data_IF_202599454725
#
_entry.id   IF_202599454725
#
_cell.length_a   1.000
_cell.length_b   1.000
_cell.length_c   1.000
_cell.angle_alpha   90.00
_cell.angle_beta   90.00
_cell.angle_gamma   90.00
#
_symmetry.space_group_name_H-M   'P 1'
#
loop_
_entity.id
_entity.type
_entity.pdbx_description
1 polymer ?
#
# COMPACT_ATOMS: atom_id res chain seq x y z
N UNK A 1 24.69 -56.43 28.32
CA UNK A 1 23.44 -56.94 27.54
C UNK A 1 22.86 -56.04 27.20
N UNK A 2 22.05 -56.57 25.95
CA UNK A 2 21.11 -55.46 25.20
C UNK A 2 20.05 -54.78 25.99
N UNK A 3 19.15 -53.80 25.38
CA UNK A 3 18.07 -53.45 26.00
C UNK A 3 16.57 -55.06 26.22
N UNK A 4 16.56 -55.34 25.28
CA UNK A 4 15.43 -56.32 24.65
C UNK A 4 16.18 -57.75 25.87
N UNK A 5 17.72 -57.80 25.77
CA UNK A 5 17.86 -59.06 26.85
C UNK A 5 17.47 -58.68 28.36
N UNK A 6 17.91 -57.29 28.35
CA UNK A 6 17.60 -56.99 29.96
C UNK A 6 16.23 -56.66 30.34
N UNK A 7 15.17 -56.65 29.46
CA UNK A 7 13.79 -56.53 29.49
C UNK A 7 13.20 -58.00 29.45
N UNK A 8 14.19 -58.72 29.27
CA UNK A 8 13.29 -60.30 29.16
C UNK A 8 13.66 -60.83 30.43
N UNK A 9 14.74 -60.33 31.36
CA UNK A 9 14.59 -60.84 33.01
C UNK A 9 13.43 -60.76 33.61
N UNK A 10 12.78 -62.25 33.78
CA UNK A 10 11.27 -61.98 34.87
C UNK A 10 12.02 -61.98 35.97
N UNK A 11 11.22 -61.14 36.76
CA UNK A 11 10.90 -61.21 38.24
C UNK A 11 12.63 -60.52 38.77
N UNK A 12 12.91 -58.97 38.01
CA UNK A 12 14.41 -58.71 38.31
C UNK A 12 14.41 -58.65 39.77
N UNK A 13 15.56 -58.87 40.80
CA UNK A 13 15.91 -58.39 42.03
C UNK A 13 15.78 -57.22 42.15
N UNK A 14 15.46 -56.78 43.37
CA UNK A 14 15.52 -54.69 43.89
C UNK A 14 17.15 -54.48 43.69
N UNK A 15 17.72 -53.70 42.80
CA UNK A 15 18.84 -53.58 43.15
C UNK A 15 19.87 -53.71 42.22
N UNK A 16 19.17 -54.81 41.29
CA UNK A 16 19.90 -55.83 40.46
C UNK A 16 20.73 -54.40 39.20
N UNK A 17 22.00 -54.48 39.35
CA UNK A 17 22.50 -53.86 38.27
C UNK A 17 23.17 -54.82 37.37
N UNK A 18 22.89 -53.92 35.89
CA UNK A 18 23.46 -54.44 34.52
C UNK A 18 24.17 -53.32 33.74
N UNK A 19 24.85 -54.05 33.18
CA UNK A 19 25.81 -52.89 31.84
C UNK A 19 24.78 -53.11 30.57
N UNK A 20 24.00 -51.99 30.19
CA UNK A 20 23.44 -52.38 28.55
C UNK A 20 24.53 -51.85 27.43
N UNK A 21 24.39 -52.97 26.98
CA UNK A 21 25.91 -52.33 25.55
C UNK A 21 24.68 -51.50 24.50
N UNK A 22 24.23 -50.92 24.42
CA UNK A 22 22.76 -50.19 23.26
C UNK A 22 23.40 -48.90 23.50
N UNK A 23 23.46 -48.41 24.71
CA UNK A 23 23.24 -46.84 25.62
C UNK A 23 24.38 -46.98 26.45
N UNK A 24 25.43 -47.98 26.60
CA UNK A 24 26.55 -47.97 26.93
C UNK A 24 26.42 -47.38 28.86
N UNK A 25 25.25 -47.61 29.03
CA UNK A 25 25.24 -47.24 30.31
C UNK A 25 25.02 -48.56 31.30
N UNK A 26 25.06 -47.96 32.49
CA UNK A 26 25.04 -48.75 33.86
C UNK A 26 23.21 -49.18 34.09
N UNK A 27 22.49 -50.14 34.14
CA UNK A 27 21.04 -49.57 34.50
C UNK A 27 20.94 -50.75 35.57
N UNK A 28 20.01 -50.36 36.50
CA UNK A 28 19.58 -50.86 38.12
C UNK A 28 17.57 -51.01 37.70
N UNK A 29 17.38 -52.12 38.14
CA UNK A 29 15.98 -52.14 38.97
C UNK A 29 15.83 -52.05 40.07
N UNK A 30 14.98 -50.85 39.87
CA UNK A 30 14.74 -50.23 41.32
C UNK A 30 13.78 -50.96 42.44
N UNK A 31 12.96 -52.05 41.97
CA UNK A 31 11.70 -52.31 42.56
C UNK A 31 10.26 -52.39 41.34
N UNK A 32 10.73 -51.59 40.59
CA UNK A 32 9.52 -50.80 39.65
C UNK A 32 9.87 -51.22 38.44
N UNK A 33 10.66 -50.33 37.48
CA UNK A 33 11.45 -50.10 36.30
C UNK A 33 12.79 -50.02 36.33
N UNK A 34 13.79 -50.62 35.54
CA UNK A 34 14.87 -50.39 34.76
C UNK A 34 15.06 -48.77 34.67
N UNK A 35 16.27 -48.66 35.58
CA UNK A 35 16.58 -47.01 35.20
C UNK A 35 18.44 -47.11 34.91
N UNK A 36 18.56 -45.97 34.05
CA UNK A 36 19.48 -45.97 34.26
C UNK A 36 20.66 -45.21 34.99
N UNK A 37 21.56 -45.13 35.38
CA UNK A 37 22.30 -44.48 36.40
C UNK A 37 22.39 -43.41 36.60
N UNK A 38 21.83 -42.73 35.52
CA UNK A 38 21.94 -41.53 35.41
C UNK A 38 19.95 -40.69 35.46
N UNK A 39 19.14 -41.38 35.55
CA UNK A 39 18.08 -41.27 35.63
C UNK A 39 17.28 -41.17 37.09
N UNK A 40 16.67 -40.26 37.83
CA UNK A 40 16.16 -39.74 39.45
C UNK A 40 15.18 -41.06 39.70
N UNK A 41 14.24 -40.97 38.39
CA UNK A 41 13.02 -42.02 38.48
C UNK A 41 12.65 -42.23 37.13
N UNK A 42 11.61 -43.25 37.41
CA UNK A 42 10.86 -44.12 36.10
C UNK A 42 10.32 -43.30 34.86
N UNK A 43 10.07 -42.00 34.78
CA UNK A 43 8.94 -41.06 34.54
C UNK A 43 10.03 -40.08 33.62
N UNK A 44 11.65 -40.01 34.18
CA UNK A 44 12.92 -39.33 33.22
C UNK A 44 12.47 -39.26 31.96
N UNK A 45 12.73 -38.34 31.25
CA UNK A 45 12.36 -38.45 29.89
C UNK A 45 13.79 -38.23 29.52
N UNK A 46 14.10 -39.45 28.58
CA UNK A 46 15.37 -39.14 27.96
C UNK A 46 15.36 -39.66 26.47
N UNK A 47 15.85 -38.06 25.37
CA UNK A 47 15.08 -39.17 23.71
C UNK A 47 16.79 -38.21 23.11
N UNK A 48 16.67 -38.77 21.94
CA UNK A 48 17.72 -38.51 20.71
C UNK A 48 16.88 -37.73 19.47
N UNK A 49 17.17 -36.40 19.01
CA UNK A 49 17.37 -36.08 17.93
C UNK A 49 17.93 -36.46 16.71
N UNK A 50 17.69 -35.93 15.55
CA UNK A 50 18.06 -35.83 14.59
C UNK A 50 17.32 -35.20 13.28
N UNK A 51 17.99 -34.27 11.91
CA UNK A 51 17.65 -34.06 11.08
C UNK A 51 17.84 -34.75 10.36
N UNK A 52 16.84 -34.45 8.70
CA UNK A 52 16.87 -35.23 7.85
C UNK A 52 18.20 -34.25 6.57
N UNK A 53 18.74 -33.10 6.90
CA UNK A 53 19.42 -32.23 6.45
C UNK A 53 19.92 -31.26 7.61
N UNK A 54 21.54 -30.86 7.74
CA UNK A 54 22.19 -29.53 8.87
C UNK A 54 22.20 -28.57 8.21
N UNK A 55 22.09 -28.83 6.76
CA UNK A 55 22.21 -27.42 6.38
C UNK A 55 21.72 -27.49 5.00
N UNK A 56 20.93 -26.51 4.69
CA UNK A 56 20.29 -26.13 3.17
C UNK A 56 20.96 -24.49 3.00
N UNK A 57 20.38 -24.43 1.33
CA UNK A 57 20.51 -22.95 0.93
C UNK A 57 19.19 -22.54 0.29
N UNK A 58 18.94 -21.04 0.84
CA UNK A 58 17.67 -20.48 -0.06
C UNK A 58 18.58 -19.46 -0.80
N UNK A 59 17.87 -20.02 -2.30
CA UNK A 59 17.77 -18.63 -3.52
C UNK A 59 16.59 -18.40 -3.48
N UNK A 60 16.04 -16.66 -3.16
CA UNK A 60 14.78 -16.23 -3.05
C UNK A 60 14.21 -15.92 -4.37
N UNK A 61 14.90 -16.18 -5.49
CA UNK A 61 14.68 -16.01 -7.16
C UNK A 61 14.20 -17.25 -7.28
N UNK A 62 14.39 -18.37 -6.56
CA UNK A 62 14.02 -20.17 -6.81
C UNK A 62 12.45 -20.29 -5.63
N UNK A 63 13.28 -20.41 -4.10
CA UNK A 63 11.82 -20.50 -3.19
C UNK A 63 12.30 -19.16 -1.94
N UNK A 64 11.06 -19.22 -1.43
CA UNK A 64 11.42 -18.15 0.11
C UNK A 64 11.56 -19.33 1.28
N UNK A 65 11.55 -20.42 1.11
CA UNK A 65 11.22 -21.31 2.17
C UNK A 65 12.07 -22.67 2.25
N UNK A 66 12.53 -23.30 2.94
CA UNK A 66 12.81 -24.57 2.98
C UNK A 66 12.69 -25.24 4.59
N UNK A 67 11.71 -26.39 4.32
CA UNK A 67 11.48 -27.68 5.09
C UNK A 67 12.77 -28.80 5.58
N UNK A 68 12.56 -28.92 6.68
CA UNK A 68 13.38 -29.84 6.94
C UNK A 68 12.66 -30.98 8.14
N UNK A 69 13.07 -32.34 8.27
CA UNK A 69 12.13 -33.14 8.93
C UNK A 69 12.98 -33.39 10.38
N UNK A 70 12.63 -33.64 11.08
CA UNK A 70 13.50 -33.93 12.81
C UNK A 70 12.78 -35.16 13.13
N UNK A 71 13.49 -35.83 13.77
CA UNK A 71 13.21 -37.26 13.86
C UNK A 71 13.87 -37.36 15.42
N UNK A 72 12.37 -37.78 16.56
CA UNK A 72 12.66 -37.75 17.86
C UNK A 72 12.47 -39.49 18.37
N UNK A 73 13.45 -40.03 18.83
CA UNK A 73 13.53 -41.30 19.65
C UNK A 73 13.58 -40.40 20.92
N UNK A 74 12.58 -41.48 21.52
CA UNK A 74 12.31 -41.16 22.93
C UNK A 74 12.52 -42.23 23.56
N UNK A 75 13.96 -42.11 24.43
CA UNK A 75 15.05 -43.87 25.00
C UNK A 75 14.69 -44.21 26.32
N UNK A 76 14.01 -43.25 27.12
CA UNK A 76 13.60 -43.74 28.03
C UNK A 76 12.36 -42.54 28.98
N UNK A 77 11.85 -43.36 29.62
CA UNK A 77 10.24 -42.73 30.38
C UNK A 77 9.28 -43.06 30.02
N UNK A 78 8.33 -42.96 30.30
CA UNK A 78 6.99 -43.12 29.61
C UNK A 78 6.68 -41.71 28.69
N UNK A 79 5.79 -42.64 27.69
CA UNK A 79 5.38 -41.51 26.51
C UNK A 79 5.04 -40.23 26.94
N UNK A 80 5.35 -39.26 26.93
CA UNK A 80 5.63 -37.64 26.76
C UNK A 80 5.16 -36.98 25.81
N UNK A 81 5.25 -36.19 26.19
CA UNK A 81 4.94 -34.42 25.10
C UNK A 81 6.35 -33.92 24.75
N UNK A 82 6.98 -33.81 24.28
CA UNK A 82 8.56 -33.06 23.91
C UNK A 82 8.49 -32.26 23.24
N UNK A 83 8.45 -30.61 23.84
CA UNK A 83 8.67 -29.73 23.27
C UNK A 83 9.84 -29.03 22.45
N UNK A 84 9.77 -28.25 21.45
CA UNK A 84 10.43 -28.15 20.06
C UNK A 84 10.94 -26.43 20.39
N UNK A 85 11.45 -25.74 20.46
CA UNK A 85 11.76 -24.37 20.15
C UNK A 85 13.35 -24.29 19.26
N UNK A 86 13.25 -22.96 18.79
CA UNK A 86 14.46 -22.26 18.34
C UNK A 86 15.05 -21.61 19.88
N UNK A 87 16.45 -21.88 20.08
CA UNK A 87 16.75 -20.90 21.35
C UNK A 87 17.58 -20.03 20.96
N UNK A 88 17.59 -19.67 19.42
CA UNK A 88 18.36 -17.88 19.17
C UNK A 88 17.58 -17.40 18.98
N UNK A 89 17.92 -15.82 18.36
CA UNK A 89 16.91 -14.91 17.46
C UNK A 89 17.17 -15.38 16.36
N UNK A 90 15.94 -15.26 15.54
CA UNK A 90 16.77 -15.53 14.06
C UNK A 90 16.57 -14.28 13.56
N UNK A 91 17.10 -13.84 12.28
CA UNK A 91 17.34 -12.36 11.35
C UNK A 91 16.18 -11.99 10.82
N UNK A 92 15.89 -10.63 10.97
CA UNK A 92 14.44 -10.10 10.49
C UNK A 92 14.38 -10.46 9.09
N UNK A 93 12.89 -10.39 9.00
CA UNK A 93 12.49 -11.08 7.60
C UNK A 93 12.37 -12.56 7.93
N UNK A 94 12.80 -13.30 8.79
CA UNK A 94 13.43 -14.90 8.83
C UNK A 94 12.07 -15.34 9.60
N UNK A 95 11.20 -16.62 9.53
CA UNK A 95 10.23 -16.72 9.84
C UNK A 95 10.30 -18.07 10.49
N UNK A 96 10.04 -19.36 11.51
CA UNK A 96 9.73 -20.43 11.39
C UNK A 96 7.99 -21.09 11.80
N UNK A 97 7.78 -22.32 11.23
CA UNK A 97 6.80 -23.29 12.01
C UNK A 97 6.91 -24.10 12.39
N UNK A 98 6.41 -25.37 13.06
CA UNK A 98 6.81 -26.67 13.20
C UNK A 98 5.30 -27.33 12.44
N UNK A 99 5.24 -28.43 12.14
CA UNK A 99 3.76 -28.82 11.76
C UNK A 99 3.16 -29.56 12.67
N UNK A 100 3.76 -30.18 13.66
CA UNK A 100 3.62 -30.56 15.06
C UNK A 100 4.09 -30.40 16.01
N UNK A 101 3.79 -29.66 17.11
CA UNK A 101 4.78 -29.36 18.17
C UNK A 101 3.61 -29.17 19.55
N UNK A 102 3.63 -30.02 21.07
CA UNK A 102 4.90 -30.62 21.09
C UNK A 102 4.68 -31.88 20.01
N UNK A 103 5.63 -32.86 19.92
CA UNK A 103 5.42 -34.25 20.03
C UNK A 103 5.55 -34.97 20.84
N UNK A 104 4.16 -36.16 20.63
CA UNK A 104 4.39 -36.95 21.56
C UNK A 104 5.13 -38.22 21.21
N UNK A 105 5.82 -38.94 22.44
CA UNK A 105 6.67 -39.84 22.25
C UNK A 105 7.64 -39.42 21.10
N UNK A 106 8.34 -40.52 20.62
CA UNK A 106 9.29 -40.58 19.61
C UNK A 106 8.20 -40.26 17.54
N UNK A 107 8.50 -39.71 17.54
CA UNK A 107 8.37 -39.58 15.76
C UNK A 107 8.87 -38.31 15.07
N UNK A 108 8.36 -37.87 14.21
CA UNK A 108 8.81 -37.08 13.32
C UNK A 108 7.91 -35.88 13.17
N UNK A 109 8.47 -34.56 13.29
CA UNK A 109 8.37 -33.35 12.41
C UNK A 109 8.44 -32.79 11.68
N UNK A 110 8.12 -31.70 10.82
CA UNK A 110 8.47 -30.94 9.97
C UNK A 110 8.91 -29.51 10.46
N UNK A 111 9.94 -28.54 10.17
CA UNK A 111 10.23 -27.17 10.87
C UNK A 111 10.26 -26.87 9.28
N UNK A 112 9.76 -25.77 8.98
CA UNK A 112 9.72 -24.84 7.87
C UNK A 112 10.05 -23.88 7.92
N UNK A 113 11.45 -23.15 7.35
CA UNK A 113 11.87 -21.82 7.76
C UNK A 113 11.65 -21.06 6.05
N UNK A 114 10.64 -19.84 6.81
CA UNK A 114 10.17 -18.51 5.47
C UNK A 114 11.30 -17.54 5.61
N UNK A 115 11.74 -17.25 4.42
CA UNK A 115 12.77 -15.69 4.59
C UNK A 115 11.83 -14.55 3.68
N UNK A 116 12.01 -13.56 3.56
CA UNK A 116 11.90 -12.49 2.99
C UNK A 116 12.98 -11.89 2.03
N UNK A 117 12.39 -11.33 0.92
CA UNK A 117 13.86 -10.23 0.34
C UNK A 117 14.65 -9.23 0.99
N UNK A 118 14.45 -9.08 2.25
CA UNK A 118 15.12 -8.11 3.14
C UNK A 118 15.40 -8.52 4.14
N UNK A 119 15.58 -9.99 4.10
CA UNK A 119 16.23 -11.05 5.35
C UNK A 119 18.00 -10.67 4.82
N UNK A 120 18.55 -10.55 5.92
CA UNK A 120 20.12 -10.31 5.96
C UNK A 120 20.81 -11.65 5.12
N UNK A 121 21.36 -11.73 4.35
CA UNK A 121 22.34 -12.76 3.21
C UNK A 121 23.19 -13.47 4.30
N UNK A 122 23.69 -13.98 4.09
CA UNK A 122 24.74 -15.23 5.17
C UNK A 122 24.12 -16.25 5.08
N UNK A 123 25.09 -16.97 6.09
CA UNK A 123 24.70 -18.23 7.27
C UNK A 123 24.62 -18.23 8.86
N UNK A 124 23.24 -18.44 8.53
CA UNK A 124 22.69 -18.51 9.79
C UNK A 124 22.93 -19.80 10.54
N UNK A 125 23.84 -19.92 11.71
CA UNK A 125 23.57 -21.04 12.66
C UNK A 125 22.17 -21.41 13.51
N UNK A 126 21.33 -21.84 13.26
CA UNK A 126 20.06 -21.90 14.04
C UNK A 126 20.18 -23.39 14.94
N UNK A 127 19.86 -22.87 16.65
CA UNK A 127 19.91 -23.51 17.37
C UNK A 127 18.49 -23.80 18.38
N UNK A 128 18.34 -25.71 17.52
CA UNK A 128 17.21 -26.33 17.77
C UNK A 128 16.95 -26.59 18.99
N UNK A 129 16.31 -26.57 20.05
CA UNK A 129 16.09 -27.36 20.88
C UNK A 129 14.91 -27.82 21.33
N UNK A 130 14.90 -28.74 21.80
CA UNK A 130 14.03 -29.94 22.35
C UNK A 130 13.96 -30.10 23.97
N UNK A 131 12.93 -30.15 24.60
CA UNK A 131 12.85 -30.09 25.96
C UNK A 131 11.36 -31.28 26.32
N UNK A 132 12.23 -32.06 27.04
CA UNK A 132 11.07 -33.41 27.60
C UNK A 132 11.73 -33.46 29.38
N UNK A 133 10.93 -33.18 30.15
CA UNK A 133 10.61 -32.66 31.51
C UNK A 133 12.32 -31.94 31.89
N UNK A 134 13.13 -32.59 32.84
CA UNK A 134 14.25 -32.14 32.76
C UNK A 134 15.62 -32.54 31.80
N UNK A 135 15.39 -33.50 30.39
CA UNK A 135 16.01 -33.39 29.27
C UNK A 135 16.06 -32.54 28.50
N UNK A 136 17.28 -31.93 27.93
CA UNK A 136 17.57 -30.88 26.74
C UNK A 136 18.49 -31.50 26.06
N UNK A 137 18.03 -31.08 24.47
CA UNK A 137 18.86 -31.57 23.15
C UNK A 137 18.75 -30.51 22.46
N UNK A 138 20.17 -30.31 21.95
CA UNK A 138 20.55 -29.20 21.11
C UNK A 138 20.77 -29.49 19.88
N UNK A 139 20.10 -29.04 18.48
CA UNK A 139 20.78 -29.44 17.49
C UNK A 139 21.25 -28.18 16.52
N UNK A 140 22.40 -28.16 15.57
CA UNK A 140 22.63 -26.82 15.07
C UNK A 140 22.33 -27.32 13.71
N UNK A 141 21.68 -26.91 13.57
CA UNK A 141 21.29 -26.37 11.83
C UNK A 141 21.50 -24.60 10.76
N UNK A 142 22.19 -25.47 9.91
CA UNK A 142 23.02 -24.14 9.50
C UNK A 142 22.28 -23.73 8.00
N UNK A 143 21.20 -22.32 7.70
CA UNK A 143 20.98 -22.41 6.70
C UNK A 143 21.66 -21.03 6.13
N UNK A 144 21.75 -21.42 5.26
CA UNK A 144 22.08 -20.22 3.72
C UNK A 144 21.70 -19.37 3.14
N UNK A 145 21.63 -17.87 3.13
CA UNK A 145 20.84 -17.36 2.54
C UNK A 145 21.40 -16.66 1.60
N UNK A 146 21.35 -16.69 -0.01
CA UNK A 146 21.76 -15.77 -0.83
C UNK A 146 21.71 -14.59 -0.59
N UNK A 147 22.63 -13.56 -1.33
CA UNK A 147 22.34 -11.96 -1.50
C UNK A 147 21.55 -11.77 -2.30
N UNK A 148 20.70 -10.56 -2.19
CA UNK A 148 20.00 -9.21 -3.34
C UNK A 148 20.56 -8.33 -3.76
N UNK A 149 20.77 -7.92 -4.74
CA UNK A 149 21.39 -6.80 -5.20
C UNK A 149 20.28 -5.89 -4.10
N UNK A 150 21.18 -4.63 -3.63
CA UNK A 150 20.55 -3.26 -2.93
C UNK A 150 20.44 -2.13 -3.81
N UNK A 151 19.78 -1.73 -4.13
CA UNK A 151 19.66 -0.10 -4.86
C UNK A 151 19.09 0.79 -3.57
N UNK A 152 19.84 1.92 -3.11
CA UNK A 152 19.71 2.80 -2.28
C UNK A 152 19.33 3.93 -3.15
N UNK A 153 17.97 4.12 -2.39
CA UNK A 153 17.58 5.94 -2.28
C UNK A 153 17.54 6.70 -1.82
N UNK A 154 18.67 7.78 -2.29
CA UNK A 154 19.40 8.35 -0.86
C UNK A 154 18.87 9.89 -1.77
N UNK A 155 18.89 10.29 -2.84
CA UNK A 155 18.20 11.23 -3.01
C UNK A 155 16.96 11.45 -3.48
N UNK A 156 15.59 12.72 -3.29
CA UNK A 156 15.00 12.99 -3.69
C UNK A 156 14.73 12.90 -5.12
N UNK A 157 13.58 12.27 -6.05
CA UNK A 157 13.23 12.37 -6.91
C UNK A 157 11.95 12.92 -7.73
N UNK A 158 11.81 12.81 -8.60
CA UNK A 158 10.52 12.51 -9.28
C UNK A 158 10.01 10.93 -10.06
N UNK A 159 9.36 10.73 -10.08
CA UNK A 159 8.76 9.01 -11.35
C UNK A 159 10.20 8.66 -11.38
N UNK A 160 10.36 7.62 -10.05
CA UNK A 160 11.43 7.01 -9.90
C UNK A 160 10.98 5.29 -10.31
N UNK A 161 12.10 5.00 -11.09
CA UNK A 161 11.85 3.50 -11.97
C UNK A 161 13.34 2.84 -11.18
N UNK A 162 12.83 1.32 -10.42
CA UNK A 162 13.36 0.89 -10.07
C UNK A 162 14.53 -0.03 -10.71
N UNK A 163 13.72 -0.56 -11.97
CA UNK A 163 14.64 -1.31 -12.77
C UNK A 163 15.75 -0.89 -14.00
N UNK A 164 15.76 0.63 -14.16
CA UNK A 164 16.51 1.58 -14.68
C UNK A 164 17.22 1.99 -13.70
N UNK A 165 17.27 1.99 -12.40
CA UNK A 165 18.15 2.61 -11.95
C UNK A 165 19.16 1.10 -11.32
N UNK A 166 18.28 0.24 -11.13
CA UNK A 166 18.73 -1.15 -10.75
C UNK A 166 20.22 -1.54 -11.98
N UNK A 167 19.58 -1.23 -13.22
CA UNK A 167 20.56 -1.86 -14.27
C UNK A 167 21.88 -0.81 -14.40
N UNK A 168 21.21 0.86 -14.01
CA UNK A 168 22.63 1.31 -14.12
C UNK A 168 23.57 1.56 -12.95
N UNK A 169 23.17 1.10 -11.92
CA UNK A 169 23.80 0.56 -10.60
C UNK A 169 24.48 -0.80 -10.82
N UNK A 170 24.06 -1.77 -11.30
CA UNK A 170 24.18 -3.42 -12.28
C UNK A 170 24.64 -3.66 -13.01
N UNK A 171 25.30 -3.09 -14.06
CA UNK A 171 25.12 -3.34 -15.68
C UNK A 171 25.40 -4.36 -15.97
N UNK A 172 26.13 -5.84 -15.12
CA UNK A 172 26.23 -7.14 -15.15
C UNK A 172 25.26 -8.03 -14.88
N UNK A 173 23.71 -7.64 -14.21
CA UNK A 173 23.21 -8.50 -13.72
C UNK A 173 22.38 -8.87 -14.60
N UNK A 174 21.80 -10.00 -14.78
CA UNK A 174 21.57 -10.71 -15.68
C UNK A 174 19.90 -10.01 -16.03
N UNK A 175 19.62 -9.57 -17.09
CA UNK A 175 17.97 -9.44 -17.85
C UNK A 175 17.10 -10.22 -18.27
N UNK A 176 17.77 -12.17 -18.29
CA UNK A 176 16.28 -12.77 -19.14
C UNK A 176 16.63 -13.54 -18.20
N UNK A 177 16.76 -13.68 -16.60
CA UNK A 177 16.49 -14.62 -15.49
C UNK A 177 16.16 -13.38 -14.27
N UNK A 178 15.69 -14.18 -13.25
CA UNK A 178 15.14 -13.56 -12.49
C UNK A 178 16.14 -13.25 -11.21
N UNK A 179 16.40 -12.23 -10.89
CA UNK A 179 16.74 -11.81 -9.95
C UNK A 179 16.27 -11.78 -8.48
N UNK A 180 16.64 -11.21 -7.59
CA UNK A 180 16.30 -10.70 -6.23
C UNK A 180 16.93 -9.52 -6.11
N UNK A 181 16.30 -8.33 -5.48
CA UNK A 181 16.46 -6.57 -5.88
C UNK A 181 15.82 -6.07 -4.71
N UNK A 182 16.65 -5.23 -3.92
CA UNK A 182 15.77 -4.77 -2.47
C UNK A 182 15.82 -3.22 -2.92
N UNK A 183 15.25 -2.60 -3.09
CA UNK A 183 14.81 -0.96 -3.09
C UNK A 183 15.07 -0.48 -1.39
N UNK A 184 15.53 0.13 -1.18
CA UNK A 184 15.93 0.82 0.48
C UNK A 184 15.82 2.68 0.01
N UNK A 185 14.55 2.89 0.44
CA UNK A 185 13.87 4.67 0.49
C UNK A 185 14.62 5.36 1.60
N UNK A 186 15.45 5.61 1.77
CA UNK A 186 16.27 6.19 3.13
C UNK A 186 15.41 7.13 3.71
N UNK A 187 15.82 7.77 5.13
CA UNK A 187 15.09 8.56 5.91
C UNK A 187 15.28 9.92 5.67
N UNK A 188 14.20 10.64 5.34
CA UNK A 188 14.43 12.21 4.73
C UNK A 188 14.43 11.82 2.90
N UNK A 189 13.80 11.16 2.51
CA UNK A 189 13.50 11.09 0.93
C UNK A 189 12.55 10.88 0.61
N UNK A 190 12.18 11.62 -0.54
CA UNK A 190 10.94 12.13 -1.00
C UNK A 190 10.91 11.46 -2.75
N UNK A 191 10.58 10.71 -2.59
CA UNK A 191 9.98 10.14 -3.86
C UNK A 191 8.15 10.61 -4.75
N UNK A 192 8.87 11.86 -5.45
CA UNK A 192 7.22 11.93 -6.31
C UNK A 192 6.80 12.10 -7.44
N UNK A 193 5.57 12.37 -7.93
CA UNK A 193 5.00 12.34 -9.74
C UNK A 193 5.09 13.34 -9.75
N UNK A 194 5.62 14.22 -11.01
CA UNK A 194 5.34 15.41 -11.07
C UNK A 194 4.25 15.60 -12.74
N UNK A 195 3.53 14.13 -13.44
CA UNK A 195 2.16 13.89 -13.44
C UNK A 195 1.20 13.08 -12.99
N UNK A 196 -0.02 13.25 -13.11
CA UNK A 196 -0.86 11.64 -12.76
C UNK A 196 -0.34 10.27 -13.41
N UNK A 197 -0.42 10.86 -14.90
CA UNK A 197 -0.05 9.75 -15.55
C UNK A 197 1.41 8.77 -15.37
N UNK A 198 2.19 9.02 -14.49
CA UNK A 198 3.09 8.51 -13.83
C UNK A 198 3.16 8.18 -12.87
N UNK A 199 3.35 6.78 -12.28
CA UNK A 199 3.56 6.53 -10.54
C UNK A 199 4.74 7.15 -10.27
N UNK A 200 4.55 7.87 -8.47
CA UNK A 200 5.61 8.41 -8.11
C UNK A 200 7.24 7.22 -7.92
N UNK A 201 6.57 6.14 -7.76
CA UNK A 201 7.65 5.05 -7.98
C UNK A 201 7.00 3.63 -8.77
N UNK A 202 7.79 3.34 -9.92
CA UNK A 202 7.53 2.04 -10.38
C UNK A 202 8.61 0.92 -9.68
N UNK A 203 8.29 -0.64 -10.03
CA UNK A 203 9.65 -1.22 -9.68
C UNK A 203 10.27 -1.24 -11.60
N UNK A 204 9.42 -1.21 -12.19
CA UNK A 204 10.33 -1.18 -13.56
C UNK A 204 10.16 -2.35 -14.27
N UNK A 205 11.30 -2.71 -15.43
CA UNK A 205 11.34 -3.48 -15.95
C UNK A 205 12.33 -4.23 -15.60
N UNK A 206 11.73 -5.85 -14.80
CA UNK A 206 12.66 -6.71 -14.27
C UNK A 206 12.18 -8.06 -14.76
N UNK A 207 13.28 -8.76 -14.65
CA UNK A 207 13.21 -10.36 -15.47
C UNK A 207 11.78 -11.03 -14.71
N UNK A 208 11.20 -11.59 -15.51
CA UNK A 208 9.93 -12.09 -14.83
C UNK A 208 10.02 -13.18 -13.92
N UNK A 209 9.37 -12.98 -12.86
CA UNK A 209 9.87 -13.93 -11.52
C UNK A 209 10.49 -13.53 -10.64
N UNK A 210 11.47 -12.35 -10.78
CA UNK A 210 11.74 -11.54 -9.71
C UNK A 210 11.47 -11.54 -8.36
N UNK A 211 12.33 -11.46 -7.20
CA UNK A 211 11.77 -11.25 -6.19
C UNK A 211 12.69 -9.78 -5.72
N UNK A 212 11.04 -8.95 -5.55
CA UNK A 212 11.19 -7.45 -4.89
C UNK A 212 10.84 -7.48 -3.73
N UNK A 213 11.56 -6.62 -3.23
CA UNK A 213 11.17 -5.59 -1.81
C UNK A 213 11.37 -4.36 -1.82
N UNK A 214 10.62 -3.21 -1.11
CA UNK A 214 10.80 -1.97 -1.72
C UNK A 214 11.02 -1.98 0.29
N UNK A 215 11.40 -1.22 0.87
CA UNK A 215 11.95 -1.26 2.35
C UNK A 215 12.25 0.52 2.10
N UNK A 216 10.75 1.10 2.55
CA UNK A 216 10.21 2.48 2.57
C UNK A 216 10.39 3.15 4.05
N UNK A 217 11.52 3.72 4.09
CA UNK A 217 11.63 4.56 5.39
C UNK A 217 11.45 6.39 5.10
N UNK A 218 11.24 6.23 3.82
CA UNK A 218 10.94 8.29 3.45
C UNK A 218 9.59 8.06 3.20
N UNK A 219 9.22 9.15 2.10
CA UNK A 219 7.81 9.26 1.42
C UNK A 219 7.67 8.84 0.12
N UNK A 220 6.54 8.45 -0.28
CA UNK A 220 6.16 7.79 -1.95
C UNK A 220 5.09 8.31 -2.01
N UNK A 221 4.28 9.56 -2.45
CA UNK A 221 3.39 10.63 -2.81
C UNK A 221 3.22 10.37 -4.55
N UNK A 222 2.05 9.89 -4.22
CA UNK A 222 1.39 10.49 -5.71
C UNK A 222 0.81 11.49 -6.76
N UNK A 223 1.52 12.01 -7.64
CA UNK A 223 0.69 14.14 -7.90
C UNK A 223 -0.72 14.02 -7.91
N UNK A 224 -1.09 15.04 -7.22
CA UNK A 224 -2.85 15.48 -7.09
C UNK A 224 -3.36 15.60 -8.18
N UNK A 225 -4.14 15.26 -8.83
CA UNK A 225 -5.81 15.38 -10.26
C UNK A 225 -5.39 16.95 -10.47
N UNK A 226 -5.72 17.24 -11.04
CA UNK A 226 -6.26 18.76 -11.34
C UNK A 226 -7.23 18.70 -11.43
N UNK A 227 -7.74 20.12 -10.90
CA UNK A 227 -9.20 20.62 -11.20
C UNK A 227 -9.84 20.54 -12.47
N UNK A 228 -10.94 20.25 -12.56
CA UNK A 228 -12.36 20.85 -13.84
C UNK A 228 -11.86 22.44 -14.04
N UNK A 229 -11.85 22.38 -15.22
CA UNK A 229 -12.07 24.18 -15.81
C UNK A 229 -13.47 24.38 -16.09
N UNK A 230 -13.61 23.77 -17.43
CA UNK A 230 -15.40 24.18 -17.71
C UNK A 230 -15.71 22.96 -18.63
N UNK A 231 -16.91 22.98 -18.30
CA UNK A 231 -17.54 22.40 -19.76
C UNK A 231 -17.76 23.43 -21.13
N UNK A 232 -16.48 22.90 -22.16
CA UNK A 232 -16.93 23.87 -23.66
C UNK A 232 -15.83 22.69 -24.49
N UNK A 233 -17.07 22.01 -24.33
CA UNK A 233 -16.41 20.71 -25.41
C UNK A 233 -15.57 21.43 -26.99
N UNK A 234 -16.06 22.65 -27.48
CA UNK A 234 -16.21 23.10 -28.43
C UNK A 234 -14.26 23.75 -28.33
N UNK A 235 -13.77 23.82 -27.30
CA UNK A 235 -12.50 23.96 -27.07
C UNK A 235 -11.91 23.06 -26.01
N UNK A 236 -12.52 21.92 -26.13
CA UNK A 236 -12.02 20.32 -25.96
C UNK A 236 -11.72 20.81 -24.16
N UNK A 237 -12.50 21.14 -23.50
CA UNK A 237 -12.97 20.78 -22.06
C UNK A 237 -14.14 20.61 -21.57
N UNK A 238 -14.17 19.01 -20.63
CA UNK A 238 -15.44 18.36 -20.34
C UNK A 238 -15.75 19.09 -18.93
N UNK A 239 -14.64 20.12 -17.92
CA UNK A 239 -15.45 20.24 -17.18
C UNK A 239 -14.72 18.98 -15.87
N UNK A 240 -14.76 17.63 -15.96
CA UNK A 240 -13.81 16.85 -15.38
C UNK A 240 -12.85 17.21 -14.11
N UNK A 241 -13.03 16.61 -13.08
CA UNK A 241 -11.73 16.87 -12.28
C UNK A 241 -10.97 15.58 -12.68
N UNK A 242 -9.65 15.56 -12.87
CA UNK A 242 -8.57 14.73 -13.24
C UNK A 242 -7.96 13.83 -12.05
N UNK A 243 -7.96 12.48 -12.02
CA UNK A 243 -7.49 11.41 -11.01
C UNK A 243 -6.33 11.89 -10.77
N UNK A 244 -5.83 11.45 -9.75
CA UNK A 244 -5.09 11.38 -8.77
C UNK A 244 -4.02 10.34 -9.09
N UNK A 245 -2.83 10.97 -9.09
CA UNK A 245 -1.73 9.99 -9.76
C UNK A 245 -1.42 9.13 -8.46
N UNK A 246 -0.77 7.65 -9.29
CA UNK A 246 -0.66 6.19 -8.36
C UNK A 246 0.95 6.45 -7.55
N UNK A 247 1.25 6.42 -5.78
CA UNK A 247 2.44 6.07 -5.06
C UNK A 247 3.45 5.18 -5.79
N UNK A 248 3.26 3.81 -5.53
CA UNK A 248 3.49 2.89 -6.47
C UNK A 248 3.20 2.24 -7.41
N UNK A 249 3.37 1.78 -8.26
CA UNK A 249 2.98 0.82 -9.41
C UNK A 249 3.85 -0.41 -8.83
N UNK A 250 3.73 -1.68 -8.93
CA UNK A 250 4.02 -2.85 -9.03
C UNK A 250 4.08 -3.94 -10.25
N UNK A 251 5.64 -4.00 -11.02
CA UNK A 251 5.63 -4.96 -12.33
C UNK A 251 6.36 -6.12 -11.99
N UNK A 252 6.61 -6.53 -10.96
CA UNK A 252 6.82 -8.02 -10.18
C UNK A 252 6.24 -8.16 -9.23
N UNK A 253 6.00 -9.63 -8.44
CA UNK A 253 5.90 -9.79 -6.75
C UNK A 253 6.69 -9.14 -5.82
N UNK A 254 6.18 -8.61 -5.18
CA UNK A 254 6.95 -7.47 -3.97
C UNK A 254 6.87 -7.67 -2.93
N UNK A 255 7.52 -7.87 -1.73
CA UNK A 255 7.49 -6.64 -0.62
C UNK A 255 7.53 -6.10 -0.28
N UNK A 256 6.80 -5.21 0.85
CA UNK A 256 7.02 -4.04 0.91
C UNK A 256 6.92 -3.74 2.34
N UNK A 257 8.09 -3.00 3.16
CA UNK A 257 8.25 -2.78 4.57
C UNK A 257 8.07 -1.41 4.48
N UNK A 258 7.09 -1.09 5.03
CA UNK A 258 6.74 0.53 5.16
C UNK A 258 6.66 0.91 6.52
N UNK A 259 7.82 1.84 6.69
CA UNK A 259 8.26 2.61 7.92
C UNK A 259 7.88 3.70 7.78
N UNK A 260 8.00 4.52 6.58
CA UNK A 260 7.62 6.12 6.01
C UNK A 260 6.03 6.24 5.97
N UNK A 261 6.26 6.99 4.44
CA UNK A 261 4.41 7.41 3.90
C UNK A 261 4.65 6.79 2.47
N UNK A 262 3.42 6.20 2.34
CA UNK A 262 2.95 5.53 0.78
C UNK A 262 1.62 6.68 0.49
N UNK A 263 1.54 7.68 -0.19
CA UNK A 263 0.56 8.05 -0.29
C UNK A 263 -0.09 8.17 -1.93
N UNK A 264 -0.75 7.78 -2.53
CA UNK A 264 -1.38 7.85 -3.38
C UNK A 264 -2.49 9.45 -3.63
N UNK A 265 -2.35 10.19 -4.80
CA UNK A 265 -2.47 11.43 -5.01
C UNK A 265 -4.30 11.78 -4.94
N UNK A 266 -4.23 12.96 -4.35
CA UNK A 266 -6.22 12.98 -4.45
C UNK A 266 -6.23 13.40 -5.37
N UNK A 267 -7.70 13.04 -6.04
CA UNK A 267 -8.14 13.57 -7.24
C UNK A 267 -8.90 15.34 -7.21
N UNK A 268 -9.07 15.79 -8.52
CA UNK A 268 -9.00 16.61 -9.05
C UNK A 268 -10.73 16.75 -8.40
N UNK A 269 -11.37 18.22 -8.14
CA UNK A 269 -12.84 18.44 -8.02
C UNK A 269 -12.94 18.67 -9.34
N UNK A 270 -14.68 18.64 -9.56
CA UNK A 270 -15.28 18.88 -10.49
C UNK A 270 -15.23 20.56 -10.96
N UNK A 271 -15.52 21.02 -12.58
CA UNK A 271 -15.93 22.55 -12.55
C UNK A 271 -17.61 22.56 -12.47
N UNK A 272 -18.07 23.14 -12.02
CA UNK A 272 -19.27 23.57 -12.44
C UNK A 272 -19.24 25.08 -13.13
N UNK A 273 -18.76 25.33 -14.39
CA UNK A 273 -18.64 25.99 -15.40
C UNK A 273 -19.55 25.94 -16.66
N UNK A 274 -20.37 26.65 -16.76
CA UNK A 274 -21.09 26.29 -18.20
C UNK A 274 -21.30 27.24 -19.25
N UNK A 275 -20.94 27.02 -20.50
CA UNK A 275 -21.66 27.72 -21.40
C UNK A 275 -22.78 27.98 -21.77
N UNK A 276 -23.82 29.38 -21.28
CA UNK A 276 -25.43 29.47 -21.13
C UNK A 276 -25.50 30.44 -22.63
N UNK A 277 -27.12 29.73 -23.07
CA UNK A 277 -27.67 30.74 -23.99
C UNK A 277 -28.50 30.95 -23.56
N UNK A 278 -29.28 32.54 -23.44
CA UNK A 278 -30.85 32.34 -23.15
C UNK A 278 -31.17 33.48 -24.75
N UNK A 279 -32.43 32.79 -24.60
CA UNK A 279 -33.28 33.58 -25.96
C UNK A 279 -34.35 33.86 -25.61
N UNK A 280 -34.11 35.28 -25.42
CA UNK A 280 -35.60 35.78 -25.32
C UNK A 280 -36.66 36.00 -25.97
N UNK A 281 -38.19 36.31 -25.94
CA UNK A 281 -39.02 36.79 -26.52
C UNK A 281 -38.69 37.98 -27.59
N UNK A 282 -38.88 37.71 -29.12
CA UNK A 282 -38.93 38.37 -30.35
C UNK A 282 -39.28 39.94 -29.80
N UNK A 283 -38.32 40.72 -30.18
CA UNK A 283 -37.71 40.78 -31.13
C UNK A 283 -36.09 41.15 -30.22
N UNK A 284 -35.92 40.29 -29.25
CA UNK A 284 -34.88 40.94 -28.05
C UNK A 284 -33.87 39.52 -28.87
N UNK A 285 -32.45 40.46 -28.83
CA UNK A 285 -31.10 39.71 -28.92
C UNK A 285 -31.04 38.51 -28.10
N UNK A 286 -30.64 37.51 -28.39
CA UNK A 286 -29.74 35.82 -28.30
C UNK A 286 -29.08 36.46 -26.99
N UNK A 287 -28.44 36.31 -26.01
CA UNK A 287 -27.54 36.24 -24.54
C UNK A 287 -26.55 35.19 -24.65
N UNK A 288 -25.55 34.78 -25.09
CA UNK A 288 -24.52 34.20 -24.56
C UNK A 288 -23.43 34.33 -23.49
N UNK A 289 -22.96 33.29 -22.46
CA UNK A 289 -22.41 33.85 -21.44
C UNK A 289 -21.33 32.81 -20.92
N UNK A 290 -20.29 32.58 -20.31
CA UNK A 290 -19.94 31.53 -19.64
C UNK A 290 -19.73 31.87 -18.01
N UNK A 291 -20.92 31.04 -17.64
CA UNK A 291 -20.79 31.44 -15.78
C UNK A 291 -20.59 30.29 -15.18
N UNK A 292 -19.52 30.40 -14.30
CA UNK A 292 -19.15 29.03 -13.04
C UNK A 292 -17.86 29.81 -12.06
N UNK A 293 -17.73 28.05 -11.70
CA UNK A 293 -16.50 28.36 -11.41
C UNK A 293 -15.61 26.62 -11.70
N UNK A 294 -14.27 27.36 -11.12
CA UNK A 294 -13.45 25.85 -11.70
C UNK A 294 -12.99 25.04 -10.73
N UNK A 295 -13.01 23.91 -10.46
CA UNK A 295 -12.68 22.40 -9.24
C UNK A 295 -11.16 22.49 -8.36
N UNK A 296 -11.51 22.35 -7.60
CA UNK A 296 -9.73 22.46 -6.80
C UNK A 296 -8.93 21.81 -7.03
N UNK A 297 -7.39 21.88 -6.69
CA UNK A 297 -6.65 20.63 -7.31
C UNK A 297 -6.44 20.07 -6.26
N UNK A 298 -6.37 18.23 -6.77
CA UNK A 298 -6.35 17.20 -5.39
C UNK A 298 -4.82 17.65 -4.94
N UNK A 299 -4.78 16.72 -3.07
CA UNK A 299 -3.72 16.50 -2.68
C UNK A 299 -2.84 16.26 -3.21
N UNK A 300 -1.26 16.68 -3.33
CA UNK A 300 -0.24 16.47 -4.42
C UNK A 300 0.37 17.01 -4.96
N UNK A 301 -0.42 18.98 -5.10
CA UNK A 301 0.15 19.43 -6.20
C UNK A 301 -0.67 19.56 -7.25
N UNK A 302 -1.88 18.89 -7.40
CA UNK A 302 -2.81 19.14 -8.09
C UNK A 302 -3.39 20.76 -8.35
N UNK A 303 -3.11 21.20 -9.91
CA UNK A 303 -3.56 22.62 -10.04
C UNK A 303 -5.34 22.68 -9.96
N UNK A 304 -5.40 23.88 -9.18
CA UNK A 304 -6.98 24.63 -9.66
C UNK A 304 -7.44 24.31 -10.71
N UNK A 305 -8.56 24.62 -10.79
CA UNK A 305 -9.25 24.47 -12.79
C UNK A 305 -8.96 26.14 -12.71
N UNK A 306 -8.51 26.76 -13.45
CA UNK A 306 -8.63 27.87 -14.46
C UNK A 306 -9.04 27.84 -15.37
N UNK A 307 -9.41 29.20 -16.11
CA UNK A 307 -10.12 29.55 -17.01
C UNK A 307 -8.82 29.68 -17.91
N UNK A 308 -8.70 29.20 -18.96
CA UNK A 308 -7.68 29.83 -20.26
C UNK A 308 -8.00 30.86 -21.00
N UNK A 309 -6.70 31.59 -21.43
CA UNK A 309 -6.97 32.63 -22.02
C UNK A 309 -7.24 32.73 -23.44
N UNK A 310 -8.96 32.36 -23.54
CA UNK A 310 -9.18 32.32 -24.79
C UNK A 310 -10.71 32.52 -25.42
N UNK A 311 -11.44 32.17 -24.18
CA UNK A 311 -12.94 32.63 -24.06
C UNK A 311 -13.69 34.01 -24.75
N UNK A 312 -13.33 34.07 -26.14
CA UNK A 312 -14.76 35.53 -26.45
C UNK A 312 -15.98 35.32 -26.14
N UNK A 313 -16.30 36.54 -25.11
CA UNK A 313 -17.96 36.41 -24.88
C UNK A 313 -17.74 37.43 -23.04
N UNK A 314 -19.29 37.46 -22.62
CA UNK A 314 -19.28 37.75 -21.33
C UNK A 314 -18.65 36.30 -20.53
N UNK A 315 -17.74 37.01 -19.73
CA UNK A 315 -17.22 35.63 -18.73
C UNK A 315 -17.46 36.20 -16.79
N UNK A 316 -18.25 34.97 -16.70
CA UNK A 316 -18.20 35.25 -14.77
C UNK A 316 -17.54 34.28 -14.56
N UNK A 317 -16.45 34.28 -13.81
CA UNK A 317 -15.45 33.01 -13.57
C UNK A 317 -14.99 32.81 -12.17
N UNK A 318 -14.46 31.93 -11.55
CA UNK A 318 -14.19 31.90 -10.28
C UNK A 318 -13.12 30.76 -10.08
N UNK A 319 -11.59 30.74 -10.35
CA UNK A 319 -10.82 29.58 -10.38
C UNK A 319 -11.09 28.84 -8.94
N UNK A 320 -10.94 28.11 -9.23
CA UNK A 320 -9.99 26.69 -7.83
C UNK A 320 -8.60 26.99 -7.59
N UNK A 321 -8.77 26.57 -6.51
CA UNK A 321 -7.35 26.40 -5.67
C UNK A 321 -6.44 25.22 -6.06
N UNK A 322 -5.86 25.26 -6.06
CA UNK A 322 -4.60 24.42 -6.42
C UNK A 322 -4.20 23.66 -4.82
N UNK A 323 -4.33 22.49 -5.22
CA UNK A 323 -3.63 21.53 -3.79
C UNK A 323 -2.51 21.54 -3.39
N UNK A 324 -2.25 21.49 -2.00
CA UNK A 324 -0.81 21.66 -1.89
C UNK A 324 0.29 20.20 -1.80
N UNK A 325 1.47 20.59 -1.98
CA UNK A 325 2.04 19.51 -1.55
C UNK A 325 3.04 18.85 -0.59
N UNK A 326 3.22 17.84 -0.31
CA UNK A 326 4.49 17.31 0.54
C UNK A 326 3.70 16.55 1.81
N UNK A 327 3.89 16.09 2.59
CA UNK A 327 3.33 14.78 3.63
C UNK A 327 2.03 15.44 4.64
N UNK A 328 1.69 16.73 4.18
CA UNK A 328 0.43 17.44 5.09
C UNK A 328 0.07 18.05 4.01
N UNK A 329 -0.01 17.80 2.61
CA UNK A 329 -0.85 18.10 1.49
C UNK A 329 -1.96 17.99 1.86
N UNK A 330 -2.84 19.18 1.70
CA UNK A 330 -4.53 19.08 1.34
C UNK A 330 -5.17 19.55 -0.27
N UNK A 331 -6.24 18.83 -0.23
CA UNK A 331 -6.50 19.37 -1.70
C UNK A 331 -6.86 20.95 -1.52
N UNK A 332 -7.23 21.34 -2.74
CA UNK A 332 -7.38 22.88 -2.95
C UNK A 332 -9.15 23.10 -2.79
N UNK A 333 -9.41 24.35 -2.25
CA UNK A 333 -10.89 24.45 -2.42
C UNK A 333 -11.26 24.45 -3.72
N UNK A 334 -12.47 24.39 -4.35
CA UNK A 334 -13.49 24.75 -5.51
C UNK A 334 -13.63 26.32 -5.70
N UNK A 335 -13.34 26.70 -6.56
CA UNK A 335 -13.78 28.56 -6.68
C UNK A 335 -15.25 28.09 -6.46
N UNK A 336 -15.74 29.96 -5.77
CA UNK A 336 -16.80 30.20 -5.49
C UNK A 336 -17.21 31.62 -5.94
N UNK A 337 -18.33 31.15 -7.07
CA UNK A 337 -19.49 32.37 -7.12
C UNK A 337 -20.19 32.59 -7.06
N UNK A 338 -20.35 33.32 -6.12
CA UNK A 338 -22.08 33.91 -5.31
C UNK A 338 -22.23 35.22 -5.28
N UNK A 339 -21.75 35.95 -6.37
CA UNK A 339 -22.24 37.19 -6.25
C UNK A 339 -22.59 37.68 -7.34
N UNK A 340 -24.04 38.70 -7.57
CA UNK A 340 -24.70 38.92 -8.50
C UNK A 340 -23.87 40.23 -10.09
N UNK A 341 -23.83 40.07 -10.91
CA UNK A 341 -23.37 40.87 -11.91
C UNK A 341 -24.47 41.02 -12.93
N UNK A 342 -24.26 43.03 -13.15
CA UNK A 342 -25.33 43.33 -13.52
C UNK A 342 -24.67 44.18 -14.86
N UNK A 343 -25.43 44.09 -15.94
CA UNK A 343 -24.73 44.61 -17.22
C UNK A 343 -26.18 45.48 -17.83
N UNK A 344 -26.26 46.51 -18.43
CA UNK A 344 -27.40 46.92 -19.27
C UNK A 344 -27.02 47.13 -20.53
N UNK A 345 -28.20 46.87 -21.47
CA UNK A 345 -28.43 47.24 -22.77
C UNK A 345 -29.48 48.11 -23.23
N UNK A 346 -28.78 49.24 -23.52
CA UNK A 346 -30.37 50.37 -23.37
C UNK A 346 -31.29 50.65 -21.97
N UNK A 347 -32.78 50.68 -22.43
CA UNK A 347 -32.81 50.77 -21.05
C UNK A 347 -32.89 49.49 -20.33
N UNK A 348 -32.88 48.27 -20.65
CA UNK A 348 -32.78 47.27 -19.94
C UNK A 348 -32.19 47.07 -18.42
N UNK A 349 -32.19 46.94 -17.77
CA UNK A 349 -30.82 45.94 -17.05
C UNK A 349 -30.74 45.06 -16.70
N UNK A 350 -29.95 43.74 -16.66
CA UNK A 350 -30.19 42.56 -16.40
C UNK A 350 -28.99 42.62 -15.30
N UNK A 351 -29.69 41.50 -14.24
CA UNK A 351 -28.71 40.82 -13.30
C UNK A 351 -28.69 39.31 -13.61
N UNK A 352 -27.64 39.20 -13.59
CA UNK A 352 -27.42 37.40 -13.11
C UNK A 352 -26.54 37.31 -12.04
N UNK A 353 -27.66 36.52 -11.44
CA UNK A 353 -27.36 35.86 -9.77
C UNK A 353 -26.72 34.65 -9.73
N UNK A 354 -25.31 34.53 -9.86
CA UNK A 354 -25.08 32.69 -9.67
C UNK A 354 -24.87 32.23 -8.29
N UNK A 355 -25.38 31.09 -8.04
CA UNK A 355 -24.33 30.05 -7.10
C UNK A 355 -23.55 28.79 -7.45
N UNK A 356 -22.66 29.15 -7.80
CA UNK A 356 -21.51 28.14 -8.23
C UNK A 356 -20.45 27.83 -7.53
N UNK A 357 -20.22 26.63 -7.04
CA UNK A 357 -19.13 26.27 -6.22
C UNK A 357 -18.65 25.25 -7.53
N UNK A 358 -17.03 25.10 -7.26
CA UNK A 358 -16.18 24.15 -8.05
C UNK A 358 -16.67 22.77 -7.00
N UNK A 359 -16.41 21.91 -7.13
CA UNK A 359 -15.96 20.40 -6.54
C UNK A 359 -14.21 20.92 -5.83
N UNK A 360 -14.49 20.48 -4.60
CA UNK A 360 -13.07 20.37 -3.56
C UNK A 360 -12.43 19.45 -4.46
N UNK A 361 -10.81 19.58 -4.56
CA UNK A 361 -9.95 18.59 -4.37
C UNK A 361 -9.73 17.60 -3.21
N UNK A 362 -9.52 16.58 -3.64
CA UNK A 362 -9.73 14.89 -2.60
C UNK A 362 -8.10 15.64 -2.04
N UNK A 363 -7.58 15.47 -0.57
CA UNK A 363 -6.99 14.90 0.25
C UNK A 363 -6.36 13.47 -0.21
N UNK A 364 -5.03 12.91 -0.01
CA UNK A 364 -4.28 11.83 -0.30
C UNK A 364 -5.40 10.58 0.12
N UNK A 365 -5.47 9.84 -0.95
CA UNK A 365 -6.43 8.87 -0.83
C UNK A 365 -7.53 8.76 -1.16
N UNK A 366 -8.12 10.53 -1.13
CA UNK A 366 -9.40 10.52 -1.54
C UNK A 366 -9.71 11.26 -3.15
N UNK A 367 -11.13 11.00 -3.32
CA UNK A 367 -11.51 11.42 -4.83
C UNK A 367 -11.90 12.82 -4.32
N UNK A 368 -11.74 13.34 -5.64
CA UNK A 368 -12.71 15.12 -5.70
C UNK A 368 -13.96 15.01 -5.64
N UNK A 369 -14.46 15.97 -5.07
CA UNK A 369 -15.90 16.32 -4.81
C UNK A 369 -16.31 16.70 -5.88
N UNK A 370 -17.95 16.34 -5.75
CA UNK A 370 -18.40 17.93 -6.74
C UNK A 370 -19.27 18.34 -6.32
N UNK A 371 -19.34 20.04 -7.31
CA UNK A 371 -19.74 21.14 -7.06
C UNK A 371 -21.05 20.64 -7.42
N UNK A 372 -21.67 22.78 -6.98
CA UNK A 372 -23.07 22.76 -7.40
C UNK A 372 -23.47 24.00 -7.99
N UNK A 373 -24.40 23.91 -8.73
CA UNK A 373 -24.19 25.12 -10.09
C UNK A 373 -26.08 25.58 -10.09
N UNK A 374 -25.98 26.86 -9.68
CA UNK A 374 -27.43 27.10 -9.63
C UNK A 374 -27.40 28.56 -10.52
N UNK A 375 -27.86 29.48 -11.51
CA UNK A 375 -28.42 30.40 -11.81
C UNK A 375 -29.56 31.15 -11.70
N UNK A 376 -29.99 32.13 -11.70
CA UNK A 376 -30.74 32.61 -11.83
C UNK A 376 -30.61 33.99 -12.80
N UNK A 377 -31.32 34.66 -13.93
CA UNK A 377 -31.84 36.11 -14.50
C UNK A 377 -32.28 37.01 -13.71
N UNK A 378 -32.63 37.80 -13.66
CA UNK A 378 -33.42 38.77 -13.20
C UNK A 378 -33.53 40.17 -14.41
N UNK A 379 -34.34 40.79 -14.93
CA UNK A 379 -34.62 41.42 -16.05
C UNK A 379 -34.95 42.48 -15.51
N UNK A 380 -34.99 43.82 -15.64
CA UNK A 380 -35.55 45.22 -15.00
C UNK A 380 -35.50 46.04 -16.28
N UNK A 381 -36.51 46.90 -16.66
CA UNK A 381 -36.67 47.99 -17.38
C UNK A 381 -36.13 49.37 -16.63
N UNK A 382 -35.07 50.23 -16.96
CA UNK A 382 -35.29 51.34 -16.20
C UNK A 382 -35.27 52.58 -17.23
N UNK A 383 -36.67 53.19 -17.00
CA UNK A 383 -37.26 54.51 -17.54
C UNK A 383 -36.44 55.61 -16.80
N UNK A 384 -36.20 56.77 -17.24
CA UNK A 384 -35.41 57.92 -16.73
C UNK A 384 -36.41 58.84 -16.99
N UNK A 385 -36.99 59.70 -16.13
CA UNK A 385 -37.76 60.66 -16.74
C UNK A 385 -37.30 61.93 -15.99
N UNK A 386 -37.42 63.40 -16.77
CA UNK A 386 -36.71 64.47 -16.24
C UNK A 386 -37.45 65.10 -15.30
N UNK A 387 -38.16 64.61 -14.27
CA UNK A 387 -38.71 65.34 -13.66
C UNK A 387 -39.22 64.39 -12.03
N UNK A 388 -39.18 62.96 -12.18
CA UNK A 388 -39.81 61.92 -11.48
C UNK A 388 -38.10 61.13 -11.00
N UNK A 389 -37.29 61.25 -12.35
CA UNK A 389 -36.34 60.20 -11.63
C UNK A 389 -35.85 59.20 -12.36
N UNK A 390 -35.35 57.71 -12.29
CA UNK A 390 -35.75 56.67 -12.66
C UNK A 390 -36.22 55.57 -11.94
N UNK A 391 -37.41 55.34 -12.62
CA UNK A 391 -38.17 54.13 -12.12
C UNK A 391 -37.59 52.66 -12.93
N UNK A 392 -37.54 52.00 -12.03
CA UNK A 392 -37.48 50.45 -12.12
C UNK A 392 -38.45 49.33 -12.42
N UNK A 393 -38.91 48.80 -13.79
CA UNK A 393 -39.87 48.13 -13.81
C UNK A 393 -39.81 46.68 -14.21
N UNK A 394 -39.71 45.66 -13.19
CA UNK A 394 -39.17 44.20 -13.16
C UNK A 394 -40.00 43.66 -14.43
N UNK A 395 -39.42 43.34 -15.03
CA UNK A 395 -39.79 42.19 -16.58
C UNK A 395 -40.00 40.73 -15.97
N UNK A 396 -38.52 40.48 -15.60
CA UNK A 396 -38.35 38.75 -15.08
C UNK A 396 -38.12 38.56 -13.68
N UNK A 397 -37.80 37.93 -12.77
CA UNK A 397 -37.37 37.77 -11.20
C UNK A 397 -36.91 36.31 -11.12
N UNK A 398 -35.85 36.41 -10.75
CA UNK A 398 -35.16 35.34 -10.80
C UNK A 398 -35.58 33.67 -10.93
N UNK A 399 -35.66 33.84 -12.69
CA UNK A 399 -35.64 32.86 -13.72
C UNK A 399 -34.65 32.02 -13.57
N UNK A 400 -34.85 30.38 -13.24
CA UNK A 400 -33.41 30.07 -13.31
C UNK A 400 -33.53 29.44 -14.20
N UNK A 401 -31.86 29.66 -14.62
CA UNK A 401 -31.45 29.30 -16.13
C UNK A 401 -30.86 27.44 -15.55
N UNK A 402 -31.58 26.41 -16.09
CA UNK A 402 -30.97 25.26 -16.30
C UNK A 402 -29.39 24.68 -16.67
N UNK A 403 -28.78 24.02 -16.35
CA UNK A 403 -28.01 23.56 -16.90
C UNK A 403 -27.97 22.80 -17.85
N UNK A 404 -27.07 22.95 -18.92
CA UNK A 404 -27.22 21.98 -20.31
C UNK A 404 -26.73 20.54 -20.42
N UNK A 405 -26.12 20.32 -18.98
CA UNK A 405 -25.97 19.65 -19.79
C UNK A 405 -25.53 18.27 -18.14
N UNK A 406 -25.63 17.20 -18.01
CA UNK A 406 -25.17 16.97 -16.46
C UNK A 406 -24.20 17.28 -15.98
N UNK A 407 -23.93 17.32 -14.85
CA UNK A 407 -22.79 17.62 -13.58
C UNK A 407 -21.33 16.80 -14.27
N UNK A 408 -20.38 17.70 -14.57
CA UNK A 408 -18.94 16.95 -14.92
C UNK A 408 -18.95 15.90 -13.70
N UNK A 409 -17.68 15.18 -13.82
CA UNK A 409 -17.77 14.52 -12.91
C UNK A 409 -16.61 14.40 -11.73
N UNK A 410 -15.85 14.46 -10.62
CA UNK A 410 -15.05 14.84 -9.85
C UNK A 410 -13.90 13.26 -10.23
N UNK A 411 -12.40 13.96 -10.35
CA UNK A 411 -11.11 13.19 -10.65
C UNK A 411 -11.43 11.81 -9.54
N UNK A 412 -10.81 10.85 -9.27
CA UNK A 412 -10.73 9.25 -8.25
C UNK A 412 -9.77 9.56 -7.50
N UNK A 413 -9.47 9.30 -6.47
CA UNK A 413 -8.01 9.22 -6.00
C UNK A 413 -7.18 8.33 -6.59
N UNK A 414 -6.25 8.46 -6.84
CA UNK A 414 -4.59 7.54 -6.90
C UNK A 414 -4.75 6.49 -6.03
N UNK A 415 -3.87 5.03 -6.58
CA UNK A 415 -3.62 4.25 -5.73
C UNK A 415 -2.70 4.45 -4.75
N UNK A 416 -2.49 3.55 -3.25
CA UNK A 416 -1.24 3.76 -2.80
C UNK A 416 0.12 2.49 -3.03
N UNK A 417 -0.40 1.34 -3.89
CA UNK A 417 -0.33 0.49 -4.51
C UNK A 417 -1.02 0.17 -5.61
N UNK A 418 -0.55 0.15 -6.61
CA UNK A 418 -1.25 -0.94 -7.81
C UNK A 418 -0.41 -1.72 -8.08
N UNK A 419 -1.06 -2.99 -7.71
CA UNK A 419 -0.10 -4.37 -7.51
C UNK A 419 -0.68 -4.58 -9.22
N UNK A 420 -1.26 -4.37 -10.18
CA UNK A 420 -1.42 -4.82 -11.16
C UNK A 420 -1.72 -6.69 -11.32
N UNK A 421 -2.18 -7.10 -10.26
CA UNK A 421 -2.16 -8.39 -10.35
C UNK A 421 -0.67 -9.33 -9.50
N UNK A 422 0.09 -8.92 -9.41
CA UNK A 422 1.47 -9.22 -8.49
C UNK A 422 1.33 -9.16 -7.17
N UNK A 423 1.51 -10.18 -6.55
CA UNK A 423 1.60 -10.61 -5.03
C UNK A 423 2.49 -9.63 -3.87
N UNK A 424 1.63 -8.42 -3.31
CA UNK A 424 2.26 -8.28 -2.56
C UNK A 424 1.91 -8.36 -0.79
N UNK A 425 2.31 -8.26 0.40
CA UNK A 425 2.28 -8.53 1.77
C UNK A 425 1.21 -7.57 2.24
N UNK A 426 0.88 -6.01 1.76
CA UNK A 426 -0.08 -5.80 1.76
C UNK A 426 -1.65 -5.87 1.50
N UNK A 427 -2.25 -6.18 2.21
CA UNK A 427 -3.90 -6.71 2.10
C UNK A 427 -4.56 -5.86 0.73
N UNK A 428 -5.43 -5.89 -0.44
CA UNK A 428 -6.36 -4.97 -0.65
C UNK A 428 -7.00 -4.50 0.32
N UNK A 429 -7.17 -3.19 0.18
CA UNK A 429 -8.19 -2.62 0.68
C UNK A 429 -7.91 -0.82 0.57
N UNK A 430 -8.98 0.16 1.16
CA UNK A 430 -8.22 1.30 1.25
C UNK A 430 -8.29 1.92 2.52
N UNK A 431 -6.90 2.19 2.36
CA UNK A 431 -6.07 2.77 3.52
C UNK A 431 -6.28 4.15 4.05
N UNK A 432 -6.36 4.60 4.90
CA UNK A 432 -6.20 6.22 5.62
C UNK A 432 -5.86 6.31 6.81
N UNK A 433 -4.81 5.82 6.65
CA UNK A 433 -3.51 5.43 7.92
C UNK A 433 -2.57 7.19 7.99
N UNK A 434 -2.02 7.39 9.14
CA UNK A 434 -0.93 8.11 8.63
C UNK A 434 0.13 7.69 8.20
N UNK A 435 0.20 6.62 7.38
CA UNK A 435 1.49 5.78 6.79
C UNK A 435 1.53 5.12 5.57
N UNK A 436 -0.22 5.03 5.33
CA UNK A 436 -0.60 4.38 3.90
C UNK A 436 -2.10 5.27 3.96
N UNK A 437 -2.04 6.05 2.46
CA UNK A 437 -3.57 6.48 2.20
C UNK A 437 -3.81 6.63 0.63
N UNK A 438 -4.74 5.76 0.53
CA UNK A 438 -5.44 5.05 -0.72
C UNK A 438 -5.46 3.79 -1.02
N UNK A 439 -6.06 3.43 -1.93
CA UNK A 439 -6.13 1.69 -2.37
C UNK A 439 -5.05 1.61 -2.87
N UNK A 440 -4.96 0.14 -1.87
CA UNK A 440 -4.40 -0.95 -2.25
C UNK A 440 -5.12 -1.80 -3.47
N UNK A 441 -4.52 -2.27 -4.35
CA UNK A 441 -5.58 -2.94 -5.41
C UNK A 441 -4.92 -3.26 -7.09
N UNK A 442 -5.58 -4.20 -7.62
CA UNK A 442 -5.14 -4.51 -8.58
C UNK A 442 -5.13 -3.29 -10.12
#
# INVERSE_FOLDING_TARGET
MTTTQRDSISNPADGLVIYNTEDSALHFFNGVCWQAVYQENCDDCFFNMSLSSYSDTIDRTITDSVQIIINISQTAGNPQNIALSIANSLPAGMTYSFSNNPQFSSGTLTLTFHVTPFTPDGTFPIVIQGLCGPSVKNIVYSLTILPCYLVNIINSTTNYDLGIDFYIQYPSAPTSTPVCVVADVNPGVSVTSDTTGLPAFTTGVLPSGSAVAIVNNGMIIGMGGDGGTAYDPVNGTTGDGLDGGDAINLTENTTIVNSGYIFGGGGGGNAMAFALIYVPPSPAPTIGFLAGAGGGGGAGGGKGGALSSGVIGIVIYEDGFDGTGGLLGLGGDGGILNYPVTFTVSAVQFTVSPNAFGGDGGDYGYPGTQGIFNLTISVTLVITFPIIGTIPIPLVQNYPIPIPVSPPLSGNAGFAVKHNGFTTNIPDNIYITSFLKGEVGP
#
